data_IF_919356346507
#
_entry.id   IF_919356346507
#
_cell.length_a   1.000
_cell.length_b   1.000
_cell.length_c   1.000
_cell.angle_alpha   90.00
_cell.angle_beta   90.00
_cell.angle_gamma   90.00
#
_symmetry.space_group_name_H-M   'P 1'
#
loop_
_entity.id
_entity.type
_entity.pdbx_description
1 polymer ?
#
# COMPACT_ATOMS: atom_id res chain seq x y z
N UNK A 1 -32.97 -30.87 -69.73
CA UNK A 1 -32.98 -29.14 -70.17
C UNK A 1 -33.34 -29.07 -69.42
N UNK A 2 -31.92 -27.85 -69.27
CA UNK A 2 -31.96 -27.17 -67.75
C UNK A 2 -31.25 -25.62 -68.61
N UNK A 3 -32.18 -24.92 -68.34
CA UNK A 3 -31.51 -23.51 -68.77
C UNK A 3 -30.83 -22.50 -67.68
N UNK A 4 -29.60 -22.05 -67.62
CA UNK A 4 -28.93 -21.41 -66.26
C UNK A 4 -28.94 -19.75 -67.41
N UNK A 5 -29.92 -18.73 -66.52
CA UNK A 5 -29.97 -17.56 -66.72
C UNK A 5 -29.19 -17.00 -66.21
N UNK A 6 -27.59 -16.58 -66.76
CA UNK A 6 -26.68 -15.63 -65.53
C UNK A 6 -27.13 -14.32 -65.85
N UNK A 7 -26.90 -13.87 -64.44
CA UNK A 7 -27.49 -12.64 -64.11
C UNK A 7 -25.63 -11.89 -63.99
N UNK A 8 -25.19 -10.88 -64.80
CA UNK A 8 -23.80 -10.14 -64.26
C UNK A 8 -24.24 -8.90 -64.01
N UNK A 9 -23.76 -8.67 -62.83
CA UNK A 9 -23.28 -7.49 -62.09
C UNK A 9 -22.50 -6.56 -62.38
N UNK A 10 -22.57 -5.94 -63.04
CA UNK A 10 -21.33 -4.76 -63.22
C UNK A 10 -21.68 -3.35 -62.06
N UNK A 11 -20.93 -3.38 -60.83
CA UNK A 11 -20.45 -2.85 -60.02
C UNK A 11 -19.39 -2.21 -59.83
N UNK A 12 -18.67 -1.08 -60.68
CA UNK A 12 -17.43 -0.97 -60.50
C UNK A 12 -17.52 0.56 -61.03
N UNK A 13 -18.31 1.49 -60.86
CA UNK A 13 -18.60 2.80 -61.23
C UNK A 13 -18.95 3.63 -60.33
N UNK A 14 -18.99 3.54 -58.98
CA UNK A 14 -19.62 4.23 -57.95
C UNK A 14 -18.59 4.58 -56.87
N UNK A 15 -17.60 3.70 -56.77
CA UNK A 15 -16.23 3.85 -55.62
C UNK A 15 -15.61 5.33 -55.94
N UNK A 16 -14.73 5.60 -56.96
CA UNK A 16 -14.34 6.22 -57.52
C UNK A 16 -14.28 7.85 -57.15
N UNK A 17 -15.44 8.11 -57.21
CA UNK A 17 -16.04 9.67 -56.88
C UNK A 17 -15.99 10.21 -55.93
N UNK A 18 -15.81 9.75 -54.74
CA UNK A 18 -16.00 10.07 -52.93
C UNK A 18 -14.97 10.35 -52.27
N UNK A 19 -13.84 10.15 -52.68
CA UNK A 19 -12.55 10.36 -52.35
C UNK A 19 -11.77 12.02 -52.68
N UNK A 20 -11.86 12.75 -53.35
CA UNK A 20 -11.44 14.29 -53.64
C UNK A 20 -11.84 15.21 -53.24
N UNK A 21 -12.18 15.01 -52.58
CA UNK A 21 -12.79 16.72 -52.14
C UNK A 21 -12.88 16.60 -50.50
N UNK A 22 -11.90 16.51 -49.71
CA UNK A 22 -12.06 16.37 -48.10
C UNK A 22 -10.93 17.53 -48.08
N UNK A 23 -10.95 18.87 -47.49
CA UNK A 23 -9.40 19.47 -47.70
C UNK A 23 -8.85 19.26 -46.53
N UNK A 24 -7.42 19.10 -46.68
CA UNK A 24 -6.33 18.46 -45.41
C UNK A 24 -6.14 19.40 -44.37
N UNK A 25 -7.11 19.75 -43.28
CA UNK A 25 -7.19 20.51 -42.23
C UNK A 25 -6.22 19.36 -41.07
N UNK A 26 -5.24 19.08 -41.65
CA UNK A 26 -4.46 18.27 -40.52
C UNK A 26 -4.56 19.16 -39.52
N UNK A 27 -5.97 19.31 -38.29
CA UNK A 27 -5.08 19.71 -37.32
C UNK A 27 -4.31 18.77 -36.18
N UNK A 28 -3.05 19.04 -36.27
CA UNK A 28 -2.23 18.96 -35.24
C UNK A 28 -3.18 18.94 -34.27
N UNK A 29 -3.77 18.09 -33.33
CA UNK A 29 -4.17 17.91 -32.22
C UNK A 29 -2.73 17.54 -31.41
N UNK A 30 -1.89 18.42 -31.13
CA UNK A 30 -1.28 18.53 -30.24
C UNK A 30 -1.91 18.13 -29.19
N UNK A 31 -1.78 16.55 -28.82
CA UNK A 31 -2.50 16.04 -27.26
C UNK A 31 -1.41 16.51 -26.15
N UNK A 32 -2.22 17.72 -25.55
CA UNK A 32 -1.56 18.33 -24.37
C UNK A 32 -1.51 17.06 -23.76
N UNK A 33 -0.32 16.93 -22.98
CA UNK A 33 -0.27 15.79 -22.15
C UNK A 33 -0.92 16.27 -20.97
N UNK A 34 -2.18 15.70 -20.71
CA UNK A 34 -2.58 16.58 -19.21
C UNK A 34 -1.44 16.49 -18.34
N UNK A 35 -1.20 17.28 -17.60
CA UNK A 35 0.43 17.42 -16.47
C UNK A 35 -0.13 16.48 -15.35
N UNK A 36 0.97 15.72 -14.98
CA UNK A 36 0.55 14.55 -14.55
C UNK A 36 0.17 14.83 -13.08
N UNK A 37 -0.86 14.63 -12.50
CA UNK A 37 -0.72 15.09 -11.01
C UNK A 37 0.19 14.69 -10.19
N UNK A 38 1.53 15.43 -9.81
CA UNK A 38 2.23 14.83 -8.96
C UNK A 38 2.26 13.89 -8.11
N UNK A 39 2.68 13.08 -7.71
CA UNK A 39 2.62 12.15 -6.55
C UNK A 39 3.46 12.19 -5.60
N UNK A 40 3.21 12.42 -4.62
CA UNK A 40 4.45 12.72 -3.17
C UNK A 40 4.85 11.49 -2.78
N UNK A 41 5.92 11.52 -2.53
CA UNK A 41 6.71 10.44 -2.26
C UNK A 41 7.33 10.38 -0.30
N UNK A 42 7.28 9.60 -0.15
CA UNK A 42 7.78 9.26 0.98
C UNK A 42 8.13 8.10 1.51
N UNK A 43 8.67 7.78 2.99
CA UNK A 43 8.57 6.41 3.50
C UNK A 43 7.90 6.49 4.72
N UNK A 44 7.26 5.05 4.87
CA UNK A 44 6.93 4.52 6.37
C UNK A 44 8.67 3.98 7.49
N UNK A 45 8.50 4.69 8.35
CA UNK A 45 10.00 4.65 9.54
C UNK A 45 9.76 2.99 9.54
N UNK A 46 9.08 2.25 9.61
CA UNK A 46 9.45 0.81 9.94
C UNK A 46 10.88 0.03 8.70
N UNK A 47 10.29 1.14 7.58
CA UNK A 47 11.53 0.10 6.29
C UNK A 47 12.76 0.58 6.88
N UNK A 48 13.63 1.34 7.92
CA UNK A 48 14.69 2.04 8.64
C UNK A 48 14.47 1.49 10.16
N UNK A 49 13.81 0.76 10.42
CA UNK A 49 13.75 0.66 12.34
C UNK A 49 15.32 -0.82 12.54
N UNK A 50 16.10 -0.78 11.91
CA UNK A 50 17.13 -1.06 12.76
C UNK A 50 18.02 -0.27 13.30
N UNK A 51 17.70 0.53 12.58
CA UNK A 51 18.76 1.96 12.84
C UNK A 51 18.49 2.33 14.33
N UNK A 52 17.15 2.81 15.09
CA UNK A 52 16.11 2.98 16.03
C UNK A 52 16.29 4.29 16.08
N UNK A 53 16.40 4.88 15.21
CA UNK A 53 16.48 6.31 14.58
C UNK A 53 15.03 7.21 15.32
N UNK A 54 14.92 8.71 15.80
CA UNK A 54 13.52 9.13 16.34
C UNK A 54 13.05 10.21 16.18
N UNK A 55 12.49 10.72 15.29
CA UNK A 55 11.72 12.12 15.68
C UNK A 55 12.50 12.69 14.47
N UNK A 56 13.58 14.07 14.37
CA UNK A 56 14.16 15.04 14.04
C UNK A 56 14.95 13.97 13.02
N UNK A 57 15.56 12.96 13.40
CA UNK A 57 16.66 12.10 13.04
C UNK A 57 15.96 11.65 11.43
N UNK A 58 14.63 11.26 11.73
CA UNK A 58 14.61 10.54 10.78
C UNK A 58 13.48 11.51 9.90
N UNK A 59 13.45 12.36 10.27
CA UNK A 59 12.96 13.81 9.08
C UNK A 59 14.35 13.54 8.38
N UNK A 60 15.89 14.38 8.83
CA UNK A 60 16.79 14.72 8.89
C UNK A 60 17.44 13.79 7.07
N UNK A 61 17.05 12.63 7.68
CA UNK A 61 17.19 11.40 6.47
C UNK A 61 16.03 11.50 5.22
N UNK A 62 14.80 11.61 5.68
CA UNK A 62 13.90 12.04 4.37
C UNK A 62 14.33 13.34 3.69
N UNK A 63 14.85 13.95 4.55
CA UNK A 63 15.33 15.48 3.53
C UNK A 63 16.57 15.17 2.55
N UNK A 64 17.29 14.36 3.59
CA UNK A 64 18.64 13.93 2.71
C UNK A 64 18.01 13.14 1.45
N UNK A 65 16.97 12.11 1.25
CA UNK A 65 16.90 11.88 0.58
C UNK A 65 15.99 12.34 -1.01
N UNK A 66 15.53 14.08 -0.33
CA UNK A 66 14.65 14.87 -1.18
C UNK A 66 13.27 14.57 -0.70
N UNK A 67 12.84 14.07 -0.14
CA UNK A 67 11.39 13.96 0.38
C UNK A 67 10.21 14.32 0.25
N UNK A 68 9.06 14.41 0.29
CA UNK A 68 7.85 14.82 0.08
C UNK A 68 7.12 14.52 2.02
N UNK A 69 7.47 13.41 2.23
CA UNK A 69 6.17 13.15 3.14
C UNK A 69 6.96 12.49 4.01
N UNK A 70 6.49 12.02 5.42
CA UNK A 70 7.50 10.43 5.95
C UNK A 70 5.90 10.09 6.72
N UNK A 71 5.79 8.53 7.04
CA UNK A 71 5.22 8.28 7.94
C UNK A 71 5.48 7.78 9.18
N UNK A 72 5.25 8.36 10.01
CA UNK A 72 6.06 7.92 11.49
C UNK A 72 5.10 6.08 11.56
N UNK A 73 5.75 5.10 11.50
CA UNK A 73 4.89 3.74 11.53
C UNK A 73 4.66 3.16 13.15
N UNK A 74 5.05 3.84 14.34
CA UNK A 74 4.46 3.64 15.45
C UNK A 74 4.61 4.94 16.49
N UNK A 75 4.29 5.09 17.29
CA UNK A 75 4.16 6.10 18.06
C UNK A 75 5.19 6.68 18.83
N UNK A 76 6.33 5.20 19.45
CA UNK A 76 7.41 5.48 19.87
C UNK A 76 8.38 5.75 18.66
N UNK A 77 8.21 6.04 17.47
CA UNK A 77 9.18 7.03 16.28
C UNK A 77 9.41 7.96 16.80
N UNK A 78 8.53 9.01 17.42
CA UNK A 78 8.55 10.03 17.59
C UNK A 78 9.36 10.56 18.79
N UNK A 79 10.15 9.35 19.93
CA UNK A 79 10.45 9.75 20.98
C UNK A 79 9.84 9.81 21.57
N UNK A 80 9.86 10.55 22.75
CA UNK A 80 9.00 11.10 23.61
C UNK A 80 7.82 11.54 23.34
N UNK A 81 6.32 11.32 24.04
CA UNK A 81 5.36 12.19 23.13
C UNK A 81 4.95 13.19 24.31
N UNK A 82 5.58 14.01 24.87
CA UNK A 82 5.50 14.98 25.59
C UNK A 82 5.74 16.38 24.59
N UNK A 83 4.73 17.79 25.13
CA UNK A 83 4.68 18.34 24.04
C UNK A 83 5.81 19.43 23.58
N UNK A 84 6.53 19.26 24.23
CA UNK A 84 7.70 20.12 23.70
C UNK A 84 8.52 19.26 22.71
N UNK A 85 8.82 17.67 22.82
CA UNK A 85 9.22 16.79 21.82
C UNK A 85 8.32 16.85 20.50
N UNK A 86 6.87 16.90 20.69
CA UNK A 86 5.92 16.78 19.36
C UNK A 86 5.99 18.26 18.41
N UNK A 87 6.31 19.27 19.42
CA UNK A 87 6.69 20.86 18.70
C UNK A 87 7.78 20.76 17.83
N UNK A 88 8.56 20.21 18.66
CA UNK A 88 9.91 19.75 18.03
C UNK A 88 10.59 19.09 16.74
N UNK A 89 10.09 18.08 16.87
CA UNK A 89 9.29 16.76 15.73
C UNK A 89 8.56 18.20 14.45
N UNK A 90 7.02 18.53 14.60
CA UNK A 90 6.33 19.45 13.85
C UNK A 90 7.41 20.18 13.24
N UNK A 91 8.14 21.37 14.09
CA UNK A 91 8.50 22.79 13.30
C UNK A 91 9.92 22.24 12.38
N UNK A 92 10.57 21.13 13.07
CA UNK A 92 11.72 20.53 12.06
C UNK A 92 10.99 20.24 10.70
N UNK A 93 9.74 19.88 10.70
CA UNK A 93 9.52 18.46 9.41
C UNK A 93 8.59 20.35 8.86
N UNK A 94 8.45 21.42 9.26
CA UNK A 94 8.06 22.71 8.64
C UNK A 94 8.86 23.07 7.90
N UNK A 95 10.31 22.96 8.82
CA UNK A 95 11.52 23.79 8.43
C UNK A 95 12.44 22.93 7.08
N UNK A 96 12.02 21.97 7.20
CA UNK A 96 12.09 20.62 5.93
C UNK A 96 11.33 20.58 4.76
N UNK A 97 10.39 21.38 4.74
CA UNK A 97 9.26 20.88 4.26
C UNK A 97 8.24 19.79 3.90
N UNK A 98 8.85 18.73 4.97
CA UNK A 98 8.07 17.45 4.60
C UNK A 98 7.03 17.74 5.88
N UNK A 99 5.45 16.96 4.99
CA UNK A 99 4.21 16.91 5.31
C UNK A 99 4.39 15.15 6.39
N UNK A 100 4.00 15.64 7.55
CA UNK A 100 4.04 13.95 8.56
C UNK A 100 2.41 13.49 8.29
N UNK A 101 2.61 11.99 8.06
CA UNK A 101 1.78 11.11 8.10
C UNK A 101 2.20 9.93 9.61
N UNK A 102 1.08 10.15 10.46
CA UNK A 102 1.37 9.50 11.49
C UNK A 102 0.66 8.23 11.50
N UNK A 103 1.19 7.08 12.21
CA UNK A 103 0.76 5.69 12.55
C UNK A 103 1.14 4.99 13.88
N UNK A 104 -0.11 4.19 14.18
CA UNK A 104 0.55 3.29 15.46
C UNK A 104 0.27 1.73 15.46
N UNK A 105 -0.18 0.70 16.63
CA UNK A 105 -0.34 -1.02 16.36
C UNK A 105 -1.30 -1.07 15.86
N UNK A 106 -1.46 -2.47 16.36
CA UNK A 106 -2.93 -2.84 16.34
C UNK A 106 -4.22 -2.04 16.70
N UNK A 107 -5.14 -2.18 17.12
CA UNK A 107 -6.29 -1.62 17.81
C UNK A 107 -7.49 -2.73 17.91
N UNK A 108 -7.53 -4.05 17.19
CA UNK A 108 -8.30 -4.66 17.60
C UNK A 108 -8.09 -5.71 18.79
N UNK A 109 -8.82 -5.59 20.27
CA UNK A 109 -8.07 -6.29 21.46
C UNK A 109 -8.45 -7.39 20.81
N UNK A 110 -9.37 -8.24 20.25
CA UNK A 110 -9.38 -9.88 20.01
C UNK A 110 -7.81 -10.08 19.43
N UNK A 111 -7.52 -9.50 18.52
CA UNK A 111 -6.15 -9.73 17.91
C UNK A 111 -4.80 -9.93 18.80
N UNK A 112 -4.36 -10.88 18.03
CA UNK A 112 -3.24 -11.66 18.74
C UNK A 112 -2.19 -10.54 18.88
N UNK A 113 -2.17 -9.61 17.53
CA UNK A 113 -0.78 -8.86 17.69
C UNK A 113 -1.28 -7.29 18.38
N UNK A 114 -2.96 -7.54 19.21
CA UNK A 114 -3.06 -6.10 20.05
C UNK A 114 -2.02 -6.54 21.42
N UNK A 115 -1.27 -5.61 22.05
CA UNK A 115 -0.53 -5.90 23.20
C UNK A 115 -1.38 -5.43 24.47
N UNK A 116 -1.73 -7.24 25.26
CA UNK A 116 -2.56 -7.48 26.37
C UNK A 116 -1.80 -6.20 27.43
N UNK A 117 -1.19 -6.30 27.87
CA UNK A 117 -0.71 -5.31 29.01
C UNK A 117 -0.79 -3.77 28.82
N UNK A 118 -1.34 -3.34 27.71
CA UNK A 118 -1.34 -1.65 27.75
C UNK A 118 -2.56 -1.39 27.93
N UNK A 119 -3.14 -0.03 27.84
CA UNK A 119 -4.91 0.36 27.95
C UNK A 119 -5.43 -0.03 27.02
N UNK A 120 -6.67 0.42 27.42
CA UNK A 120 -7.99 -0.42 26.06
C UNK A 120 -7.50 0.52 24.48
N UNK A 121 -7.91 -0.67 23.93
CA UNK A 121 -7.37 -0.23 22.10
C UNK A 121 -8.38 1.67 21.56
N UNK A 122 -9.15 1.58 22.28
CA UNK A 122 -10.10 2.83 22.70
C UNK A 122 -9.17 4.21 23.15
N UNK A 123 -8.92 3.90 24.31
CA UNK A 123 -7.81 4.53 24.96
C UNK A 123 -6.66 5.14 24.00
N UNK A 124 -5.90 3.82 23.70
CA UNK A 124 -4.76 4.04 22.58
C UNK A 124 -4.60 4.37 21.34
N UNK A 125 -6.08 5.05 20.78
CA UNK A 125 -6.78 5.00 19.84
C UNK A 125 -6.56 6.96 20.13
N UNK A 126 -7.13 7.35 21.03
CA UNK A 126 -7.28 8.77 21.23
C UNK A 126 -6.15 9.29 21.43
N UNK A 127 -4.88 8.21 22.13
CA UNK A 127 -3.55 8.93 22.36
C UNK A 127 -2.94 9.38 21.10
N UNK A 128 -3.41 8.00 20.38
CA UNK A 128 -2.41 8.67 19.00
C UNK A 128 -3.42 9.00 18.14
N UNK A 129 -4.43 9.95 18.15
CA UNK A 129 -5.50 11.07 17.42
C UNK A 129 -4.71 12.44 18.09
N UNK A 130 -4.27 12.57 19.08
CA UNK A 130 -4.11 13.42 19.89
C UNK A 130 -2.63 13.30 18.98
N UNK A 131 -1.67 12.75 19.16
CA UNK A 131 -0.09 12.92 18.57
C UNK A 131 -0.04 13.07 17.24
N UNK A 132 -1.48 12.57 16.28
CA UNK A 132 -1.23 13.10 15.15
C UNK A 132 -1.77 14.36 15.15
N UNK A 133 -2.71 14.84 15.80
CA UNK A 133 -2.98 16.26 15.84
C UNK A 133 -1.84 17.31 16.35
N UNK A 134 -0.91 16.97 17.39
CA UNK A 134 0.12 17.82 17.96
C UNK A 134 1.17 18.04 16.67
N UNK A 135 1.31 16.85 15.89
CA UNK A 135 2.60 16.77 14.72
C UNK A 135 1.85 17.48 13.72
N UNK A 136 0.71 17.68 13.20
CA UNK A 136 -0.19 18.63 12.06
C UNK A 136 -0.14 17.39 11.49
N UNK A 137 -0.36 16.18 11.64
CA UNK A 137 -0.82 15.22 10.24
C UNK A 137 -2.34 15.19 10.29
N UNK A 138 -2.90 14.53 9.50
CA UNK A 138 -4.07 14.68 9.26
C UNK A 138 -5.18 12.89 9.19
N UNK A 139 -4.01 12.42 9.32
CA UNK A 139 -4.43 10.67 9.28
C UNK A 139 -3.75 10.24 10.66
N UNK A 140 -4.08 9.12 11.38
CA UNK A 140 -3.78 8.24 12.04
C UNK A 140 -3.76 6.52 11.70
N UNK A 141 -2.68 6.30 11.30
CA UNK A 141 -2.75 4.93 10.50
C UNK A 141 -2.79 4.15 11.47
N UNK A 142 -3.91 2.89 11.65
CA UNK A 142 -3.32 1.40 12.53
C UNK A 142 -4.10 0.77 11.56
N UNK A 143 -4.02 -0.58 12.45
CA UNK A 143 -4.00 -1.97 11.49
C UNK A 143 -5.09 -2.74 13.05
N UNK A 144 -6.15 -4.21 11.85
CA UNK A 144 -6.86 -4.90 12.90
C UNK A 144 -5.89 -5.94 13.42
N UNK A 145 -5.34 -6.93 12.58
CA UNK A 145 -4.63 -8.10 13.00
C UNK A 145 -3.38 -8.43 11.82
N UNK A 146 -3.15 -9.89 12.33
CA UNK A 146 -2.50 -10.61 10.99
C UNK A 146 -3.02 -11.72 10.52
N UNK A 147 -2.61 -12.51 9.38
CA UNK A 147 -2.74 -13.68 9.03
C UNK A 147 -3.03 -14.99 10.22
N UNK A 148 -2.74 -14.71 11.48
CA UNK A 148 -2.66 -15.57 12.58
C UNK A 148 -3.83 -15.31 13.49
N UNK A 149 -4.91 -14.04 13.20
CA UNK A 149 -5.94 -13.36 13.42
C UNK A 149 -7.16 -14.35 12.63
N UNK A 150 -6.69 -14.28 11.40
CA UNK A 150 -7.60 -15.10 10.12
C UNK A 150 -7.39 -16.22 10.10
N UNK A 151 -6.15 -17.05 10.57
CA UNK A 151 -6.47 -18.77 10.95
C UNK A 151 -6.65 -18.95 12.08
N UNK A 152 -7.00 -18.36 13.07
CA UNK A 152 -7.69 -18.21 14.40
C UNK A 152 -8.61 -18.95 14.84
N UNK A 153 -9.34 -18.91 16.14
CA UNK A 153 -9.91 -19.42 16.01
C UNK A 153 -11.37 -18.79 16.31
N UNK A 154 -11.49 -17.56 16.73
CA UNK A 154 -12.35 -16.41 16.40
C UNK A 154 -12.31 -16.15 14.28
N UNK A 155 -13.62 -16.33 13.91
CA UNK A 155 -14.01 -15.93 12.77
C UNK A 155 -13.78 -14.15 12.48
N UNK A 156 -12.91 -14.00 10.94
CA UNK A 156 -12.54 -12.51 10.66
C UNK A 156 -13.63 -11.45 11.06
N UNK A 157 -15.20 -12.09 10.42
CA UNK A 157 -16.09 -10.60 11.10
C UNK A 157 -16.32 -10.57 12.18
N UNK A 158 -15.92 -11.33 13.25
CA UNK A 158 -15.82 -10.79 15.06
C UNK A 158 -14.58 -10.24 15.41
N UNK A 159 -13.25 -10.01 14.11
CA UNK A 159 -12.17 -8.98 14.97
C UNK A 159 -12.89 -7.67 13.65
N UNK A 160 -13.42 -8.27 12.60
CA UNK A 160 -13.99 -6.63 11.97
C UNK A 160 -15.27 -6.45 12.68
N UNK A 161 -15.75 -6.83 13.70
CA UNK A 161 -17.11 -6.06 14.24
C UNK A 161 -16.44 -5.13 15.37
N UNK A 162 -15.63 -6.12 16.27
CA UNK A 162 -14.35 -5.50 17.60
C UNK A 162 -13.66 -4.05 16.72
N UNK A 163 -13.42 -4.22 15.65
CA UNK A 163 -12.28 -3.36 15.34
C UNK A 163 -13.40 -1.83 14.80
N UNK A 164 -14.91 -1.92 14.52
CA UNK A 164 -15.72 -1.34 14.25
C UNK A 164 -16.84 -0.13 15.45
N UNK A 165 -16.30 -1.44 16.42
CA UNK A 165 -16.84 -0.89 18.01
C UNK A 165 -15.57 0.46 18.39
N UNK A 166 -14.49 -0.26 18.35
CA UNK A 166 -13.54 0.90 18.51
C UNK A 166 -13.78 2.31 17.84
N UNK A 167 -13.41 2.34 16.44
CA UNK A 167 -13.38 3.42 15.83
C UNK A 167 -15.02 4.35 16.17
N UNK A 168 -16.37 3.38 16.30
CA UNK A 168 -17.02 4.65 16.52
C UNK A 168 -17.22 4.96 18.31
N UNK A 169 -16.58 4.32 18.81
CA UNK A 169 -16.45 4.56 19.79
C UNK A 169 -15.65 6.42 19.93
N UNK A 170 -14.40 6.40 19.61
CA UNK A 170 -13.82 7.51 19.45
C UNK A 170 -14.10 8.47 18.12
N UNK A 171 -15.31 8.25 17.47
CA UNK A 171 -15.69 9.10 16.54
C UNK A 171 -16.00 11.07 17.50
N UNK A 172 -16.29 10.66 18.83
CA UNK A 172 -16.43 12.50 19.22
C UNK A 172 -14.48 13.04 18.59
N UNK A 173 -14.18 12.77 19.62
CA UNK A 173 -12.91 12.87 19.54
C UNK A 173 -11.87 12.70 18.21
N UNK A 174 -12.49 11.84 17.43
CA UNK A 174 -11.44 12.26 16.05
C UNK A 174 -12.06 13.44 15.38
N UNK A 175 -13.49 13.62 15.38
CA UNK A 175 -14.18 14.15 14.77
C UNK A 175 -13.48 16.06 15.48
N UNK A 176 -13.31 16.43 16.85
CA UNK A 176 -12.96 17.55 17.44
C UNK A 176 -11.50 17.70 16.99
N UNK A 177 -10.42 16.65 16.79
CA UNK A 177 -9.33 16.24 16.18
C UNK A 177 -8.81 17.18 14.87
N UNK A 178 -9.79 16.98 14.05
CA UNK A 178 -10.16 16.96 12.36
C UNK A 178 -9.06 15.82 12.18
N UNK A 179 -8.88 14.79 12.97
CA UNK A 179 -7.63 13.57 12.09
C UNK A 179 -8.63 12.10 11.87
N UNK A 180 -8.35 11.99 10.92
CA UNK A 180 -8.74 10.62 10.09
C UNK A 180 -8.59 9.35 10.53
N UNK A 181 -8.68 8.34 10.67
CA UNK A 181 -8.24 6.88 10.98
C UNK A 181 -7.60 6.52 9.65
N UNK A 182 -7.08 5.95 9.67
CA UNK A 182 -6.86 5.45 8.04
C UNK A 182 -6.68 3.91 8.84
N UNK A 183 -7.30 2.68 8.25
CA UNK A 183 -7.40 1.43 8.54
C UNK A 183 -6.67 0.87 7.36
N UNK A 184 -5.43 0.19 7.56
CA UNK A 184 -4.52 -0.77 6.57
C UNK A 184 -5.10 -1.80 6.65
N UNK A 185 -5.27 -2.59 4.93
CA UNK A 185 -5.15 -4.21 4.51
C UNK A 185 -3.61 -4.30 5.28
N UNK A 186 -3.40 -4.99 6.49
CA UNK A 186 -2.44 -5.51 7.33
C UNK A 186 -1.96 -7.06 7.27
N UNK A 187 -0.66 -7.23 6.33
CA UNK A 187 -0.10 -8.40 6.90
C UNK A 187 -0.90 -9.97 6.55
N UNK A 188 -1.78 -9.71 5.95
CA UNK A 188 -3.05 -11.03 5.89
C UNK A 188 -4.06 -11.36 6.67
N UNK A 189 -4.25 -9.46 7.37
CA UNK A 189 -5.54 -9.73 7.94
C UNK A 189 -6.72 -9.94 7.44
N UNK A 190 -6.68 -8.93 6.17
CA UNK A 190 -7.96 -8.50 5.93
C UNK A 190 -7.79 -8.22 4.16
N UNK A 191 -8.94 -8.66 2.99
CA UNK A 191 -8.87 -8.92 1.72
C UNK A 191 -9.57 -7.04 1.72
N UNK A 192 -9.41 -6.37 0.88
CA UNK A 192 -9.73 -5.10 0.35
C UNK A 192 -11.40 -4.54 0.82
N UNK A 193 -12.47 -5.67 0.31
CA UNK A 193 -13.77 -5.52 0.41
C UNK A 193 -13.74 -5.82 2.05
N UNK A 194 -13.12 -6.58 2.62
CA UNK A 194 -13.36 -6.39 4.14
C UNK A 194 -13.10 -5.29 4.79
N UNK A 195 -11.71 -4.89 4.45
CA UNK A 195 -11.13 -3.41 5.02
C UNK A 195 -12.51 -2.31 4.43
N UNK A 196 -12.96 -2.62 3.34
CA UNK A 196 -14.10 -1.56 3.14
C UNK A 196 -15.55 -1.77 3.67
N UNK A 197 -15.74 -2.89 4.05
CA UNK A 197 -17.42 -3.48 5.18
C UNK A 197 -16.69 -2.25 6.29
N UNK A 198 -15.86 -2.18 7.14
CA UNK A 198 -15.26 -1.43 8.30
C UNK A 198 -15.53 -0.73 7.63
N UNK A 199 -14.80 0.04 7.03
CA UNK A 199 -14.75 1.71 6.46
C UNK A 199 -16.10 2.46 6.88
N UNK A 200 -17.08 1.22 5.45
CA UNK A 200 -18.46 1.82 5.57
C UNK A 200 -19.34 1.67 6.43
N UNK A 201 -19.26 0.65 7.45
CA UNK A 201 -19.69 0.72 8.81
C UNK A 201 -19.59 1.44 9.50
N UNK A 202 -18.13 1.33 9.74
CA UNK A 202 -17.45 2.90 11.25
C UNK A 202 -17.99 4.11 10.67
N UNK A 203 -18.23 4.52 9.14
CA UNK A 203 -18.48 5.79 8.90
C UNK A 203 -17.38 6.78 8.20
N UNK A 204 -17.04 6.93 6.43
CA UNK A 204 -16.26 7.43 5.76
C UNK A 204 -16.02 8.47 6.14
N UNK A 205 -16.75 9.49 6.80
CA UNK A 205 -16.67 10.68 7.16
C UNK A 205 -14.81 10.23 8.73
N UNK A 206 -15.05 9.11 9.29
CA UNK A 206 -14.33 8.93 10.58
C UNK A 206 -13.15 8.21 9.63
N UNK A 207 -13.52 7.17 8.81
CA UNK A 207 -12.66 5.92 8.75
C UNK A 207 -12.37 6.56 7.45
N UNK A 208 -11.13 5.90 6.66
CA UNK A 208 -10.37 6.11 5.34
C UNK A 208 -9.59 4.25 5.51
N UNK A 209 -8.73 4.20 4.27
CA UNK A 209 -7.94 3.79 4.13
C UNK A 209 -6.37 3.83 3.89
N UNK A 210 -5.18 3.31 4.72
CA UNK A 210 -3.79 3.23 4.35
C UNK A 210 -3.53 1.80 3.30
N UNK A 211 -3.51 1.94 1.90
CA UNK A 211 -3.20 0.87 0.99
C UNK A 211 -1.94 0.58 0.96
N UNK A 212 -2.20 -0.90 1.03
CA UNK A 212 -0.65 -1.55 1.07
C UNK A 212 -0.44 -2.43 0.37
N UNK A 213 0.52 -2.25 -0.95
CA UNK A 213 0.31 -2.99 -1.90
C UNK A 213 1.18 -4.21 -1.80
N UNK A 214 1.71 -4.49 -0.68
CA UNK A 214 2.28 -6.06 -0.67
C UNK A 214 1.53 -7.17 0.36
N UNK A 215 0.64 -6.22 0.97
CA UNK A 215 0.12 -7.24 2.07
C UNK A 215 -0.95 -7.88 1.46
N UNK A 216 -1.75 -7.78 0.48
CA UNK A 216 -2.75 -8.27 -0.38
C UNK A 216 -2.56 -9.80 -0.77
N UNK A 217 -1.31 -9.63 -0.83
CA UNK A 217 -0.40 -11.19 -1.73
C UNK A 217 -0.39 -12.25 -0.36
N UNK A 218 -0.84 -11.84 1.05
CA UNK A 218 -0.40 -12.87 2.00
C UNK A 218 -2.64 -13.23 2.11
N UNK A 219 -3.51 -12.66 1.25
CA UNK A 219 -4.48 -12.90 1.41
C UNK A 219 -5.25 -13.61 0.24
N UNK A 220 -4.22 -13.87 -0.80
CA UNK A 220 -4.38 -14.10 -2.09
C UNK A 220 -4.79 -13.19 -3.44
N UNK A 221 -4.49 -12.15 -3.07
CA UNK A 221 -5.47 -11.31 -3.67
C UNK A 221 -4.22 -10.47 -4.48
N UNK A 222 -4.53 -9.84 -5.73
CA UNK A 222 -3.85 -9.08 -6.59
C UNK A 222 -4.00 -7.50 -6.33
N UNK A 223 -2.52 -7.04 -5.69
CA UNK A 223 -2.64 -5.52 -5.09
C UNK A 223 -3.38 -4.55 -6.62
N UNK A 224 -3.95 -4.68 -7.57
CA UNK A 224 -4.82 -4.14 -8.34
C UNK A 224 -6.76 -4.50 -7.89
N UNK A 225 -6.91 -5.41 -7.49
CA UNK A 225 -7.79 -5.49 -6.83
C UNK A 225 -8.07 -4.47 -5.70
N UNK A 226 -6.78 -4.97 -4.77
CA UNK A 226 -6.81 -4.00 -3.86
C UNK A 226 -6.63 -2.11 -4.07
N UNK A 227 -6.22 -1.53 -5.37
CA UNK A 227 -6.51 -0.51 -5.52
C UNK A 227 -7.59 -0.20 -6.07
N UNK A 228 -8.37 -0.99 -6.82
CA UNK A 228 -9.70 -0.58 -7.15
C UNK A 228 -10.58 -0.95 -6.32
N UNK A 229 -10.87 -1.17 -5.40
CA UNK A 229 -11.35 -1.63 -4.50
C UNK A 229 -11.31 -0.34 -2.96
N UNK A 230 -10.30 -0.35 -2.83
CA UNK A 230 -10.09 0.94 -1.53
C UNK A 230 -10.03 2.16 -2.32
N UNK A 231 -9.28 2.36 -3.48
CA UNK A 231 -9.34 3.86 -4.01
C UNK A 231 -10.27 5.34 -3.47
N UNK A 232 -11.93 5.17 -3.52
CA UNK A 232 -12.52 6.18 -3.08
C UNK A 232 -12.26 6.24 -1.20
N UNK A 233 -11.45 5.86 -0.81
CA UNK A 233 -11.04 5.83 0.56
C UNK A 233 -9.94 6.16 1.49
N UNK A 234 -8.96 6.24 0.15
CA UNK A 234 -6.98 6.25 0.48
C UNK A 234 -6.99 7.62 0.74
N UNK A 235 -6.29 8.24 1.72
CA UNK A 235 -5.40 8.76 2.14
C UNK A 235 -4.66 9.11 2.52
N UNK A 236 -3.61 7.61 2.95
CA UNK A 236 -2.13 7.48 2.89
C UNK A 236 -1.81 5.83 2.47
N UNK A 237 -1.07 5.93 1.90
CA UNK A 237 -0.20 4.19 1.74
C UNK A 237 0.99 3.59 2.26
N UNK A 238 1.02 2.25 2.06
CA UNK A 238 2.43 1.63 2.35
C UNK A 238 2.51 1.35 1.18
N UNK A 239 3.42 1.49 0.36
CA UNK A 239 3.83 1.17 -0.89
C UNK A 239 5.01 0.21 -0.92
N UNK A 240 5.33 -1.00 -1.92
CA UNK A 240 6.44 -2.05 -1.66
C UNK A 240 5.69 -2.72 -2.72
N UNK A 241 6.88 -3.82 -3.49
CA UNK A 241 7.37 -4.69 -4.32
C UNK A 241 6.93 -6.07 -4.10
N UNK A 242 6.56 -7.07 -4.69
CA UNK A 242 6.48 -8.35 -4.22
C UNK A 242 6.96 -9.68 -5.01
N UNK A 243 7.49 -10.45 -4.71
CA UNK A 243 7.72 -11.61 -6.14
C UNK A 243 6.50 -12.69 -5.33
N UNK A 244 6.11 -12.87 -6.68
CA UNK A 244 5.10 -14.04 -6.12
C UNK A 244 5.20 -15.13 -7.09
N UNK A 245 5.34 -16.08 -7.04
CA UNK A 245 5.16 -17.68 -7.93
C UNK A 245 4.97 -18.19 -7.43
N UNK A 246 4.54 -19.47 -8.80
CA UNK A 246 4.03 -20.97 -8.58
C UNK A 246 4.78 -21.59 -7.07
N UNK A 247 4.39 -23.01 -6.56
CA UNK A 247 5.29 -23.51 -6.14
C UNK A 247 3.77 -24.72 -6.06
N UNK A 248 4.89 -26.21 -6.07
CA UNK A 248 3.58 -27.21 -5.81
C UNK A 248 2.42 -27.37 -5.14
N UNK A 249 2.30 -26.43 -4.00
CA UNK A 249 0.99 -26.35 -3.11
C UNK A 249 0.41 -25.57 -3.33
N UNK A 250 0.51 -24.06 -4.38
CA UNK A 250 0.25 -23.00 -4.80
C UNK A 250 1.08 -22.11 -4.90
N UNK A 251 0.77 -21.24 -4.56
CA UNK A 251 2.30 -20.24 -4.83
C UNK A 251 3.24 -19.98 -3.37
N UNK A 252 4.22 -19.17 -3.37
CA UNK A 252 4.86 -18.31 -2.68
C UNK A 252 5.07 -16.97 -3.16
N UNK A 253 5.21 -16.26 -2.06
CA UNK A 253 5.68 -14.28 -2.34
C UNK A 253 6.23 -14.09 -1.47
N UNK A 254 6.92 -13.35 -1.24
CA UNK A 254 8.17 -12.47 -0.84
C UNK A 254 8.08 -10.78 -0.84
N UNK A 255 8.32 -10.44 0.02
CA UNK A 255 8.50 -9.02 -0.18
C UNK A 255 9.75 -8.05 -0.84
N UNK A 256 10.02 -7.70 -1.27
CA UNK A 256 11.13 -6.84 -2.06
C UNK A 256 11.31 -5.39 -2.47
N UNK A 257 12.71 -5.10 -2.48
CA UNK A 257 12.47 -3.56 -3.23
C UNK A 257 11.82 -3.45 -4.36
N UNK A 258 11.73 -2.23 -4.87
CA UNK A 258 10.91 -1.64 -5.76
C UNK A 258 11.53 -2.03 -7.30
N UNK A 259 10.81 -2.28 -8.40
CA UNK A 259 11.34 -3.11 -9.41
C UNK A 259 11.89 -4.45 -9.16
N UNK A 260 12.59 -5.15 -7.92
CA UNK A 260 12.67 -6.60 -8.23
C UNK A 260 11.98 -7.49 -7.92
N UNK A 261 10.44 -6.82 -7.79
CA UNK A 261 8.76 -7.97 -7.83
C UNK A 261 8.44 -8.12 -9.49
N UNK A 262 7.24 -9.01 -9.62
CA UNK A 262 6.82 -8.86 -10.63
C UNK A 262 5.25 -8.42 -10.61
N UNK A 263 5.02 -7.03 -9.69
CA UNK A 263 3.92 -6.37 -9.57
C UNK A 263 4.55 -5.11 -10.67
N UNK A 264 3.34 -5.21 -11.57
CA UNK A 264 3.77 -4.09 -12.09
C UNK A 264 3.10 -2.57 -11.72
N UNK A 265 4.29 -2.15 -11.45
CA UNK A 265 4.54 -0.91 -10.75
C UNK A 265 4.04 0.14 -11.60
N UNK A 266 4.55 0.45 -12.59
CA UNK A 266 4.30 1.07 -13.72
C UNK A 266 2.76 1.48 -13.91
N UNK A 267 2.39 0.27 -14.45
CA UNK A 267 0.84 0.16 -15.02
C UNK A 267 0.18 0.69 -13.00
N UNK A 268 0.41 0.07 -12.47
CA UNK A 268 -0.17 0.74 -10.63
C UNK A 268 0.11 2.20 -10.50
N UNK A 269 1.03 2.58 -10.65
CA UNK A 269 1.24 4.28 -10.07
C UNK A 269 0.41 5.18 -11.51
N UNK A 270 0.23 4.52 -12.64
CA UNK A 270 -0.98 5.43 -13.53
C UNK A 270 -2.11 5.38 -12.98
N UNK A 271 -2.53 3.97 -12.53
CA UNK A 271 -3.89 4.30 -11.99
C UNK A 271 -3.86 4.48 -10.59
N UNK A 272 -3.19 4.62 -9.67
CA UNK A 272 -3.27 5.44 -8.45
C UNK A 272 -3.11 6.75 -8.67
N UNK A 273 -2.97 7.56 -9.53
CA UNK A 273 -2.73 9.07 -9.59
C UNK A 273 -4.09 9.22 -10.41
N UNK A 274 -4.41 8.58 -10.79
CA UNK A 274 -5.85 8.54 -11.61
C UNK A 274 -7.10 8.55 -10.47
N UNK A 275 -6.93 7.32 -9.54
CA UNK A 275 -7.78 7.14 -8.56
C UNK A 275 -7.41 7.74 -7.22
N UNK A 276 -6.83 8.43 -7.03
CA UNK A 276 -6.01 8.46 -5.81
C UNK A 276 -5.12 9.65 -5.92
N UNK A 277 -5.24 11.09 -6.40
CA UNK A 277 -5.09 11.81 -6.84
C UNK A 277 -4.37 12.87 -5.31
N UNK A 278 -4.81 12.85 -4.50
CA UNK A 278 -4.74 13.27 -3.05
C UNK A 278 -3.93 12.83 -1.94
N UNK A 279 -3.53 11.13 -2.29
CA UNK A 279 -2.88 10.74 -1.43
C UNK A 279 -1.41 10.73 -1.73
N UNK A 280 -0.52 10.64 -0.92
CA UNK A 280 0.86 10.18 -1.11
C UNK A 280 1.51 8.97 -1.23
N UNK A 281 2.39 8.26 -1.76
CA UNK A 281 2.88 7.30 -2.05
C UNK A 281 3.90 7.35 -0.72
N UNK A 282 4.05 6.34 0.31
CA UNK A 282 4.81 6.16 1.25
C UNK A 282 5.42 4.70 0.88
N UNK A 283 6.29 5.07 1.08
CA UNK A 283 7.71 3.02 0.42
C UNK A 283 7.16 2.81 2.03
N UNK A 284 6.84 1.49 2.34
CA UNK A 284 7.55 0.68 3.42
C UNK A 284 8.47 -0.45 2.93
N UNK A 285 9.17 -0.38 2.83
CA UNK A 285 10.71 -1.20 2.17
C UNK A 285 10.56 -2.62 3.14
N UNK A 286 10.54 -3.16 3.08
CA UNK A 286 10.73 -5.04 4.01
C UNK A 286 11.35 -5.99 3.62
N UNK A 287 12.90 -5.86 3.83
CA UNK A 287 13.22 -7.01 2.60
C UNK A 287 14.05 -8.34 3.72
N UNK A 288 14.65 -9.13 3.42
CA UNK A 288 15.12 -10.06 4.13
C UNK A 288 14.27 -11.10 4.70
N UNK A 289 12.77 -10.86 4.50
CA UNK A 289 11.91 -12.04 4.79
C UNK A 289 11.76 -13.33 4.30
N UNK A 290 11.47 -14.43 4.72
CA UNK A 290 11.90 -15.75 3.72
C UNK A 290 10.48 -15.58 2.89
N UNK A 291 10.52 -16.30 1.65
CA UNK A 291 9.35 -16.59 0.80
C UNK A 291 8.10 -17.22 1.85
N UNK A 292 7.22 -16.42 2.26
CA UNK A 292 5.38 -17.45 2.71
C UNK A 292 5.09 -18.13 1.91
N UNK A 293 4.92 -19.75 2.29
CA UNK A 293 3.74 -20.34 1.20
C UNK A 293 1.91 -20.24 1.60
N UNK A 294 1.95 -20.16 0.19
CA UNK A 294 -0.10 -19.32 -0.18
C UNK A 294 -0.41 -21.14 -0.40
N UNK A 295 -0.62 -22.07 0.26
CA UNK A 295 -1.36 -23.29 0.07
C UNK A 295 -2.24 -23.26 -0.38
N UNK A 296 -2.83 -22.87 -1.33
CA UNK A 296 -3.98 -22.65 -2.38
C UNK A 296 -4.76 -23.98 -3.01
N UNK A 297 -4.02 -24.97 -3.06
CA UNK A 297 -4.23 -26.41 -3.41
C UNK A 297 -4.64 -26.96 -2.44
N UNK A 298 -4.50 -26.93 -1.12
CA UNK A 298 -5.14 -27.40 0.16
C UNK A 298 -6.28 -26.74 0.41
N UNK A 299 -7.11 -28.06 0.88
CA UNK A 299 -8.99 -27.39 0.90
C UNK A 299 -8.96 -26.32 2.19
N UNK A 300 -7.72 -27.25 3.08
CA UNK A 300 -8.00 -26.48 4.43
C UNK A 300 -7.59 -24.95 4.43
N UNK A 301 -6.79 -24.25 3.29
CA UNK A 301 -6.38 -22.89 3.36
C UNK A 301 -7.38 -21.90 3.27
N UNK A 302 -8.61 -22.51 2.06
CA UNK A 302 -9.80 -22.16 2.11
C UNK A 302 -10.53 -21.95 2.45
N UNK A 303 -10.36 -22.25 4.55
CA UNK A 303 -11.21 -22.12 5.82
C UNK A 303 -10.72 -20.55 5.94
N UNK A 304 -9.67 -19.92 5.52
CA UNK A 304 -9.95 -18.88 6.38
C UNK A 304 -10.52 -17.64 4.97
N UNK A 305 -10.18 -18.14 3.45
CA UNK A 305 -10.91 -17.27 2.70
C UNK A 305 -12.39 -17.88 1.78
N UNK A 306 -13.15 -18.19 2.78
CA UNK A 306 -15.27 -18.89 2.64
C UNK A 306 -15.69 -17.82 1.44
N UNK A 307 -14.85 -16.63 1.52
CA UNK A 307 -16.27 -15.58 0.84
C UNK A 307 -15.00 -15.06 -0.74
N UNK A 308 -14.13 -15.78 -1.03
CA UNK A 308 -13.14 -15.54 -1.96
C UNK A 308 -14.01 -15.66 -3.36
N UNK A 309 -13.74 -14.16 -4.19
CA UNK A 309 -14.63 -14.63 -5.22
C UNK A 309 -13.49 -14.95 -6.44
N UNK A 310 -14.29 -15.95 -7.35
CA UNK A 310 -13.29 -16.99 -8.46
C UNK A 310 -12.59 -15.96 -9.21
N UNK A 311 -13.11 -14.39 -9.91
CA UNK A 311 -12.79 -13.87 -10.68
C UNK A 311 -11.07 -12.52 -9.66
N UNK A 312 -11.09 -12.36 -8.58
CA UNK A 312 -10.28 -12.41 -7.66
C UNK A 312 -9.27 -12.77 -7.17
N UNK A 313 -9.25 -14.32 -7.32
CA UNK A 313 -8.53 -15.66 -6.94
C UNK A 313 -7.87 -15.74 -8.36
N UNK A 314 -8.43 -15.25 -9.41
CA UNK A 314 -8.10 -15.83 -10.97
C UNK A 314 -6.73 -14.42 -10.88
N UNK A 315 -7.18 -13.35 -10.83
CA UNK A 315 -5.73 -12.37 -10.77
C UNK A 315 -4.74 -13.22 -10.18
N UNK A 316 -5.16 -13.00 -9.06
CA UNK A 316 -3.81 -13.46 -8.17
C UNK A 316 -2.96 -14.74 -8.49
N UNK A 317 -3.68 -15.91 -9.17
CA UNK A 317 -3.03 -16.73 -10.09
C UNK A 317 -1.93 -16.54 -11.03
N UNK A 318 -2.90 -15.29 -12.01
CA UNK A 318 -2.24 -14.87 -12.92
C UNK A 318 -0.61 -14.22 -12.40
N UNK A 319 -0.74 -13.34 -11.16
CA UNK A 319 0.74 -12.77 -11.05
C UNK A 319 1.05 -13.72 -10.21
N UNK A 320 1.11 -15.12 -10.28
CA UNK A 320 1.98 -16.22 -9.30
C UNK A 320 2.27 -16.51 -10.68
N UNK A 321 1.67 -17.21 -11.72
CA UNK A 321 1.84 -17.74 -13.35
C UNK A 321 3.26 -16.56 -13.72
N UNK A 322 3.14 -15.50 -13.25
CA UNK A 322 4.08 -14.27 -13.75
C UNK A 322 5.56 -14.25 -13.40
N UNK A 323 5.66 -14.84 -12.36
CA UNK A 323 6.57 -14.74 -11.35
C UNK A 323 7.74 -15.77 -11.15
N UNK A 324 9.03 -15.69 -10.34
CA UNK A 324 10.03 -16.26 -9.67
C UNK A 324 10.23 -16.33 -9.21
N UNK A 325 11.12 -17.15 -8.16
CA UNK A 325 11.91 -17.15 -7.21
C UNK A 325 12.99 -15.71 -7.04
N UNK A 326 12.90 -15.14 -5.91
CA UNK A 326 13.82 -13.87 -5.66
C UNK A 326 15.49 -14.56 -5.69
N UNK A 327 16.40 -13.63 -6.55
CA UNK A 327 17.81 -14.11 -6.45
C UNK A 327 18.53 -12.55 -6.04
N UNK A 328 18.34 -12.53 -4.88
CA UNK A 328 18.96 -11.40 -4.66
C UNK A 328 20.58 -11.79 -4.56
N UNK A 329 21.98 -10.68 -4.97
CA UNK A 329 22.71 -10.93 -4.72
C UNK A 329 23.33 -10.70 -3.15
N UNK A 330 22.91 -10.45 -2.71
CA UNK A 330 23.12 -10.82 -0.46
C UNK A 330 21.75 -10.67 -0.51
N UNK A 331 21.47 -11.48 0.69
CA UNK A 331 20.02 -11.10 1.63
C UNK A 331 20.71 -11.53 3.32
N UNK A 332 20.43 -10.24 4.00
CA UNK A 332 20.32 -10.39 5.28
C UNK A 332 18.95 -10.92 5.89
N UNK A 333 18.66 -12.54 6.51
CA UNK A 333 17.60 -12.67 6.98
C UNK A 333 17.21 -11.43 8.14
N UNK A 334 16.21 -11.19 7.89
CA UNK A 334 15.35 -10.69 9.05
C UNK A 334 14.40 -11.20 9.61
N UNK A 335 15.13 -12.24 10.91
CA UNK A 335 13.98 -13.01 11.00
C UNK A 335 14.37 -13.04 12.62
N UNK A 336 13.23 -13.80 13.45
CA UNK A 336 13.31 -13.56 15.09
C UNK A 336 14.45 -14.81 15.50
N UNK A 337 15.37 -14.67 17.02
CA UNK A 337 16.10 -15.16 17.20
C UNK A 337 17.73 -14.91 17.65
N UNK A 338 18.70 -15.93 18.08
CA UNK A 338 19.80 -15.68 18.55
C UNK A 338 20.89 -15.30 17.45
N UNK A 339 21.20 -14.16 17.08
CA UNK A 339 22.63 -13.94 15.97
C UNK A 339 23.72 -13.08 15.96
N UNK A 340 24.49 -13.43 15.54
CA UNK A 340 25.92 -12.69 15.65
C UNK A 340 25.44 -11.25 15.63
N UNK A 341 25.97 -10.34 16.43
CA UNK A 341 26.00 -8.57 16.28
C UNK A 341 26.17 -8.62 15.35
N UNK A 342 26.83 -9.04 14.34
CA UNK A 342 27.50 -8.33 12.94
C UNK A 342 26.57 -8.62 12.07
N UNK A 343 25.69 -9.27 11.95
CA UNK A 343 24.21 -9.78 11.49
C UNK A 343 23.45 -8.24 11.85
N UNK A 344 23.17 -7.63 12.59
CA UNK A 344 22.54 -6.46 13.25
C UNK A 344 23.34 -5.24 12.54
N UNK A 345 24.57 -4.96 12.06
CA UNK A 345 25.04 -3.83 11.19
C UNK A 345 24.82 -4.46 9.76
N UNK A 346 24.80 -5.58 9.53
CA UNK A 346 24.75 -5.94 7.88
C UNK A 346 22.95 -6.15 7.40
N UNK A 347 22.10 -6.04 8.66
CA UNK A 347 20.77 -5.61 8.52
C UNK A 347 20.70 -4.27 8.09
N UNK A 348 20.96 -3.39 9.21
CA UNK A 348 21.00 -2.00 8.96
C UNK A 348 21.32 -1.27 7.42
N UNK A 349 22.31 -1.95 6.80
CA UNK A 349 23.10 -1.27 5.48
C UNK A 349 22.02 -2.19 4.68
N UNK A 350 21.66 -3.02 4.80
CA UNK A 350 20.63 -4.02 3.46
C UNK A 350 19.30 -3.40 3.73
N UNK A 351 18.54 -2.78 5.04
CA UNK A 351 17.27 -1.60 5.23
C UNK A 351 17.57 -0.58 4.22
N UNK A 352 19.45 0.44 4.33
CA UNK A 352 19.60 1.39 3.81
C UNK A 352 19.38 1.24 2.21
N UNK A 353 19.95 0.43 1.95
CA UNK A 353 20.17 0.16 0.66
C UNK A 353 19.03 -0.56 -0.23
N UNK A 354 17.99 -0.92 0.50
CA UNK A 354 17.09 -1.75 -0.57
C UNK A 354 15.85 -0.46 -0.27
N UNK A 355 16.02 0.15 1.03
CA UNK A 355 14.89 1.80 0.76
C UNK A 355 15.70 2.57 -0.61
N UNK A 356 16.97 3.35 -0.20
CA UNK A 356 17.17 4.18 -1.06
C UNK A 356 17.02 3.53 -2.89
N UNK A 357 17.40 2.39 -3.54
CA UNK A 357 17.17 1.72 -4.53
C UNK A 357 16.40 2.14 -4.88
N UNK A 358 14.77 1.59 -3.67
CA UNK A 358 13.75 1.65 -4.08
C UNK A 358 12.66 3.31 -4.61
N UNK A 359 13.73 4.25 -3.77
CA UNK A 359 13.26 5.80 -3.90
C UNK A 359 13.67 5.89 -5.60
N UNK A 360 15.32 5.40 -5.70
CA UNK A 360 15.95 5.74 -7.22
C UNK A 360 15.10 5.13 -8.54
N UNK A 361 14.02 4.16 -8.05
CA UNK A 361 13.03 3.49 -8.77
C UNK A 361 12.15 4.17 -9.02
N UNK A 362 11.51 4.73 -7.62
CA UNK A 362 10.29 5.39 -7.61
C UNK A 362 10.71 6.50 -8.46
N UNK A 363 11.60 7.66 -8.70
CA UNK A 363 12.06 8.84 -8.86
C UNK A 363 12.16 8.81 -10.15
N UNK A 364 12.91 7.33 -10.91
CA UNK A 364 13.66 7.77 -11.84
C UNK A 364 12.39 6.82 -12.91
N UNK A 365 12.16 5.86 -12.30
CA UNK A 365 11.01 4.77 -13.30
C UNK A 365 9.63 5.06 -13.41
N UNK A 366 9.35 5.63 -11.84
CA UNK A 366 7.57 5.84 -11.67
C UNK A 366 7.25 6.89 -11.68
N UNK A 367 8.58 8.11 -12.12
CA UNK A 367 8.17 9.49 -11.95
C UNK A 367 7.09 9.94 -10.78
N UNK A 368 7.73 9.35 -9.60
CA UNK A 368 7.17 10.08 -8.25
C UNK A 368 7.75 10.76 -7.37
N UNK A 369 7.36 11.72 -6.79
CA UNK A 369 8.09 12.73 -5.52
C UNK A 369 8.18 13.88 -6.82
N UNK A 370 7.99 15.06 -5.49
CA UNK A 370 8.30 16.42 -6.22
C UNK A 370 9.57 17.63 -5.35
N UNK A 371 9.92 16.99 -4.46
CA UNK A 371 10.99 17.58 -3.88
C UNK A 371 12.77 17.15 -4.54
N UNK A 372 12.70 16.20 -5.27
CA UNK A 372 13.95 15.89 -5.93
C UNK A 372 13.75 16.70 -7.51
N UNK A 373 12.87 17.36 -8.07
CA UNK A 373 12.90 17.50 -9.13
C UNK A 373 12.94 19.01 -8.75
N UNK A 374 13.23 19.72 -8.15
CA UNK A 374 14.18 21.07 -7.41
C UNK A 374 15.17 21.44 -7.30
#
# INVERSE_FOLDING_TARGET
>A
MAGSLGVSYSSNMLRRKFLQTLPAAAAAMTAASAEEVPVKLGFDTYSVRAFKWKGTQLLDYAAGLKLDTIQFSALGDYGPLDAQNLQKVKDRAAQLGISIDSGMGCICESAKAFGKNGPPARQQLIEGLKVAKAVGSRSMRCYMGSSEDRLGPLPIEAHMENTIKVFRSVRAEAMDLGVKIALENHSGDMQAREVKTIIEAAGKDLVAACLDTGNPIWCVEDPFVTLETLAPYVITTHVRDSVVFEDARGAAGQWVALGDGNVDLVRFVRQFRKLCPQSSMQLEIITGRPPRMLPYLEADFWKAFPKMPAWEFARFVALAKSGHPFMGAMVIEDVAGKKPAVMDEALKEQQRIDLERSFEYAKKKLNVGVAWRG
#
